data_IF_768699135801
#
_entry.id   IF_768699135801
#
_cell.length_a   1.000
_cell.length_b   1.000
_cell.length_c   1.000
_cell.angle_alpha   90.00
_cell.angle_beta   90.00
_cell.angle_gamma   90.00
#
_symmetry.space_group_name_H-M   'P 1'
#
loop_
_entity.id
_entity.type
_entity.pdbx_description
1 polymer ?
#
# COMPACT_ATOMS: atom_id res chain seq x y z
N UNK A 1 -10.99 12.32 42.22
CA UNK A 1 -9.37 12.96 41.15
C UNK A 1 -8.79 12.03 40.80
N UNK A 2 -8.05 11.56 41.70
CA UNK A 2 -6.68 10.92 41.14
C UNK A 2 -7.01 9.55 40.28
N UNK A 3 -8.19 8.78 40.33
CA UNK A 3 -8.49 7.87 39.67
C UNK A 3 -9.21 8.25 38.09
N UNK A 4 -9.78 9.46 37.81
CA UNK A 4 -10.29 10.06 36.94
C UNK A 4 -8.73 10.24 36.23
N UNK A 5 -8.00 11.06 36.74
CA UNK A 5 -6.87 11.78 36.53
C UNK A 5 -6.37 10.44 35.49
N UNK A 6 -5.80 9.30 36.16
CA UNK A 6 -5.82 7.85 35.63
C UNK A 6 -6.20 7.22 34.70
N UNK A 7 -7.55 7.36 34.56
CA UNK A 7 -8.65 6.72 33.46
C UNK A 7 -8.69 7.79 32.51
N UNK A 8 -8.17 9.18 32.56
CA UNK A 8 -7.57 10.06 30.99
C UNK A 8 -6.69 10.05 30.70
N UNK A 9 -5.60 9.76 31.94
CA UNK A 9 -4.30 9.26 30.97
C UNK A 9 -4.00 7.99 30.39
N UNK A 10 -4.79 6.99 31.20
CA UNK A 10 -4.91 5.39 29.90
C UNK A 10 -5.58 5.55 28.49
N UNK A 11 -6.80 6.93 28.92
CA UNK A 11 -7.03 6.75 27.56
C UNK A 11 -6.60 7.58 26.45
N UNK A 12 -5.53 8.72 26.94
CA UNK A 12 -5.33 9.44 26.18
C UNK A 12 -3.64 8.44 25.50
N UNK A 13 -3.48 7.83 26.69
CA UNK A 13 -2.35 6.55 26.28
C UNK A 13 -2.72 5.72 25.30
N UNK A 14 -4.11 5.25 25.17
CA UNK A 14 -4.68 4.37 24.43
C UNK A 14 -4.68 4.89 22.66
N UNK A 15 -4.70 6.21 22.55
CA UNK A 15 -4.30 6.71 21.17
C UNK A 15 -2.94 6.72 21.34
N UNK A 16 -2.45 5.50 21.45
CA UNK A 16 -0.75 5.49 21.22
C UNK A 16 -1.42 4.76 19.31
N UNK A 17 0.11 5.60 18.98
CA UNK A 17 0.35 5.46 17.62
C UNK A 17 0.40 4.30 17.45
N UNK A 18 -0.93 4.28 16.34
CA UNK A 18 -0.52 3.07 15.34
C UNK A 18 0.54 3.18 14.21
N UNK A 19 1.17 2.59 14.53
CA UNK A 19 2.63 2.60 13.31
C UNK A 19 1.83 2.20 12.12
N UNK A 20 1.82 2.51 11.00
CA UNK A 20 1.79 2.39 9.78
C UNK A 20 2.21 1.56 8.78
N UNK A 21 1.96 0.20 8.02
CA UNK A 21 2.85 -0.73 7.61
C UNK A 21 2.58 -0.70 5.94
N UNK A 22 4.02 -1.37 5.70
CA UNK A 22 4.02 -1.31 4.68
C UNK A 22 4.57 -3.11 3.97
N UNK A 23 3.74 -3.47 2.97
CA UNK A 23 3.97 -4.54 2.02
C UNK A 23 5.38 -4.93 1.67
N UNK A 24 5.83 -5.66 1.52
CA UNK A 24 7.03 -6.06 0.98
C UNK A 24 7.24 -8.00 0.93
N UNK A 25 7.81 -8.26 0.19
CA UNK A 25 7.90 -9.81 -0.13
C UNK A 25 8.80 -10.22 0.53
N UNK A 26 8.96 -11.51 1.28
CA UNK A 26 9.85 -12.25 2.26
C UNK A 26 9.30 -13.99 1.85
N UNK A 27 10.25 -14.75 1.49
CA UNK A 27 9.73 -15.97 0.86
C UNK A 27 8.67 -16.67 -0.01
N UNK A 28 8.74 -15.59 -0.80
CA UNK A 28 7.72 -15.59 -1.94
C UNK A 28 6.30 -15.30 -1.14
N UNK A 29 5.92 -14.94 0.21
CA UNK A 29 4.98 -14.14 0.64
C UNK A 29 4.62 -12.97 1.04
N UNK A 30 3.80 -12.07 0.88
CA UNK A 30 3.85 -10.73 1.92
C UNK A 30 3.87 -10.79 3.06
N UNK A 31 4.41 -10.09 3.47
CA UNK A 31 4.72 -9.35 5.17
C UNK A 31 4.58 -7.65 5.14
N UNK A 32 4.30 -7.81 6.41
CA UNK A 32 3.76 -5.95 6.49
C UNK A 32 4.72 -5.45 7.52
N UNK A 33 5.39 -4.78 7.50
CA UNK A 33 6.49 -4.06 8.31
C UNK A 33 6.38 -2.86 8.20
N UNK A 34 6.40 -2.83 9.81
CA UNK A 34 6.27 -1.11 10.72
C UNK A 34 7.23 -0.23 10.39
N UNK A 35 6.55 0.66 9.46
CA UNK A 35 7.75 2.08 9.06
C UNK A 35 7.01 3.41 9.32
N UNK A 36 6.60 3.71 10.56
CA UNK A 36 6.58 4.68 11.30
C UNK A 36 4.64 5.24 10.93
N UNK A 37 4.61 6.66 11.04
CA UNK A 37 3.27 7.02 10.73
C UNK A 37 3.27 8.00 9.45
N UNK A 38 2.08 7.25 9.13
CA UNK A 38 1.65 8.53 7.50
C UNK A 38 0.96 9.33 7.96
N UNK A 39 0.77 10.59 7.29
CA UNK A 39 0.01 11.63 7.50
C UNK A 39 -1.58 10.44 7.62
N UNK A 40 -2.71 11.99 8.62
CA UNK A 40 -3.79 11.35 8.25
C UNK A 40 -4.35 11.89 6.71
N UNK A 41 -4.22 12.91 6.17
CA UNK A 41 -4.50 12.89 5.14
C UNK A 41 -4.03 11.98 4.24
N UNK A 42 -5.84 11.63 3.44
CA UNK A 42 -5.20 10.41 2.81
C UNK A 42 -4.38 10.94 1.00
N UNK A 43 -4.47 11.93 0.75
CA UNK A 43 -3.78 12.49 -0.32
C UNK A 43 -2.41 12.36 -0.27
N UNK A 44 -1.43 12.86 0.64
CA UNK A 44 -0.22 12.83 1.22
C UNK A 44 0.05 11.63 1.52
N UNK A 45 -0.83 11.01 2.33
CA UNK A 45 -0.77 9.38 2.70
C UNK A 45 -0.31 8.45 1.55
N UNK A 46 -0.90 8.67 0.45
CA UNK A 46 -0.56 8.10 -1.11
C UNK A 46 0.94 8.23 -1.25
N UNK A 47 1.05 9.48 -1.21
CA UNK A 47 2.68 9.79 -1.62
C UNK A 47 3.44 9.40 -0.68
N UNK A 48 3.35 9.39 0.37
CA UNK A 48 4.65 8.68 1.56
C UNK A 48 4.12 7.80 1.81
N UNK A 49 3.15 6.82 0.97
CA UNK A 49 3.57 5.26 1.09
C UNK A 49 4.43 5.08 -0.49
N UNK A 50 4.05 5.62 -1.19
CA UNK A 50 5.02 5.03 -2.77
C UNK A 50 6.53 5.44 -2.19
N UNK A 51 6.84 6.88 -1.96
CA UNK A 51 8.41 7.34 -1.45
C UNK A 51 9.01 6.11 -0.34
N UNK A 52 7.90 5.63 0.38
CA UNK A 52 8.69 4.72 1.76
C UNK A 52 9.52 3.37 1.27
N UNK A 53 8.59 2.68 -0.23
CA UNK A 53 8.95 1.39 -0.78
C UNK A 53 10.67 1.74 -1.26
N UNK A 54 11.05 3.05 -1.32
CA UNK A 54 12.67 3.09 -2.16
C UNK A 54 13.43 3.76 -0.30
N UNK A 55 12.83 4.20 0.49
CA UNK A 55 13.31 4.40 1.88
C UNK A 55 13.55 3.31 2.78
N UNK A 56 13.01 2.53 2.87
CA UNK A 56 12.50 1.31 3.77
C UNK A 56 13.89 0.47 3.83
N UNK A 57 14.72 0.12 4.62
CA UNK A 57 16.03 -0.57 4.51
C UNK A 57 15.41 -2.22 5.13
N UNK A 58 15.93 -3.14 4.13
CA UNK A 58 15.16 -4.65 4.23
C UNK A 58 16.60 -5.64 4.80
N UNK A 59 16.09 -6.39 5.18
CA UNK A 59 16.46 -7.57 5.27
C UNK A 59 17.02 -8.70 3.88
N UNK A 60 18.40 -9.44 4.10
CA UNK A 60 18.69 -9.93 3.21
C UNK A 60 17.87 -11.18 2.40
N UNK A 61 16.60 -11.35 3.42
CA UNK A 61 15.63 -12.14 2.34
C UNK A 61 14.45 -11.25 1.96
N UNK A 62 14.11 -10.07 2.63
CA UNK A 62 13.00 -9.12 2.18
C UNK A 62 13.57 -8.49 0.77
N UNK A 63 12.38 -8.69 -0.14
CA UNK A 63 12.28 -7.55 -1.47
C UNK A 63 11.62 -6.87 -1.28
N UNK A 64 11.66 -5.70 -2.47
CA UNK A 64 10.71 -4.52 -3.15
C UNK A 64 10.54 -4.30 -4.42
N UNK A 65 9.81 -4.72 -5.50
CA UNK A 65 9.42 -4.48 -6.76
C UNK A 65 8.92 -3.00 -6.75
N UNK A 66 8.52 -2.36 -6.13
CA UNK A 66 7.91 -0.91 -6.27
C UNK A 66 8.92 -0.28 -6.84
N UNK A 67 9.60 0.20 -8.15
CA UNK A 67 10.78 0.75 -8.03
C UNK A 67 10.72 2.42 -7.47
N UNK A 68 11.20 3.57 -7.45
CA UNK A 68 11.40 4.79 -7.26
C UNK A 68 10.91 5.40 -7.92
N UNK A 69 10.05 6.04 -8.01
CA UNK A 69 9.18 7.01 -8.82
C UNK A 69 7.86 6.24 -10.13
N UNK A 70 7.58 5.11 -9.79
CA UNK A 70 6.49 4.38 -10.27
C UNK A 70 5.32 5.31 -10.14
N UNK A 71 5.12 6.22 -8.84
CA UNK A 71 3.68 6.77 -9.32
C UNK A 71 3.54 7.75 -10.04
N UNK A 72 2.87 7.78 -10.92
CA UNK A 72 2.77 9.08 -11.80
C UNK A 72 1.83 9.86 -11.13
N UNK A 73 0.33 9.66 -10.96
CA UNK A 73 -0.47 10.24 -10.65
C UNK A 73 -1.63 9.27 -9.98
N UNK A 74 -2.32 10.11 -8.85
CA UNK A 74 -3.28 9.49 -8.70
C UNK A 74 -4.85 10.31 -8.30
N UNK A 75 -6.05 9.43 -8.02
CA UNK A 75 -6.94 10.77 -7.65
C UNK A 75 -7.74 9.73 -6.72
N UNK A 76 -8.59 10.43 -6.18
CA UNK A 76 -10.09 9.69 -5.36
C UNK A 76 -11.24 9.85 -6.15
N UNK A 77 -12.32 9.12 -5.94
CA UNK A 77 -13.20 8.85 -6.98
C UNK A 77 -14.71 8.10 -5.94
N UNK A 78 -14.92 8.82 -5.10
CA UNK A 78 -16.21 7.99 -4.44
C UNK A 78 -15.13 7.03 -3.34
N UNK A 79 -14.94 5.92 -3.06
CA UNK A 79 -14.98 5.71 -2.11
C UNK A 79 -13.18 4.19 -3.31
N UNK A 80 -13.56 4.44 -4.77
CA UNK A 80 -12.07 4.34 -5.14
C UNK A 80 -11.06 5.19 -5.31
N UNK A 81 -10.17 4.04 -5.07
CA UNK A 81 -8.79 4.89 -5.61
C UNK A 81 -7.98 4.87 -6.60
N UNK A 82 -7.81 5.77 -7.77
CA UNK A 82 -7.16 5.54 -8.92
C UNK A 82 -5.87 5.71 -9.14
N UNK A 83 -5.20 5.08 -9.40
CA UNK A 83 -3.38 5.53 -9.50
C UNK A 83 -2.86 5.02 -11.21
N UNK A 84 -2.24 6.11 -11.21
CA UNK A 84 -1.74 5.97 -12.71
C UNK A 84 0.23 5.07 -12.53
N UNK A 85 0.53 4.33 -12.97
CA UNK A 85 1.82 3.77 -12.67
C UNK A 85 2.56 4.22 -13.84
N UNK A 86 3.85 4.33 -14.04
CA UNK A 86 4.96 4.61 -15.23
C UNK A 86 5.57 3.11 -15.46
N UNK A 87 5.29 2.76 -16.53
CA UNK A 87 5.66 1.44 -16.94
C UNK A 87 7.48 1.47 -17.21
N UNK A 88 7.93 2.35 -17.50
CA UNK A 88 9.48 2.48 -17.83
C UNK A 88 10.18 1.62 -16.85
N UNK A 89 10.03 1.73 -15.79
CA UNK A 89 11.32 0.96 -14.79
C UNK A 89 10.73 -0.91 -14.49
N UNK A 90 9.42 -1.23 -15.19
CA UNK A 90 9.04 -2.63 -14.73
C UNK A 90 8.83 -3.22 -15.96
N UNK A 91 8.88 -2.97 -17.40
CA UNK A 91 8.90 -3.43 -18.63
C UNK A 91 9.40 -4.81 -18.72
N UNK A 92 10.36 -5.15 -18.18
CA UNK A 92 11.28 -6.29 -18.16
C UNK A 92 10.87 -6.84 -16.96
N UNK A 93 9.97 -6.78 -15.76
CA UNK A 93 9.60 -7.56 -14.98
C UNK A 93 9.24 -9.07 -15.37
N UNK A 94 9.17 -10.03 -14.89
CA UNK A 94 8.51 -11.46 -15.01
C UNK A 94 7.26 -11.65 -14.80
N UNK A 95 6.49 -12.18 -15.03
CA UNK A 95 5.18 -12.54 -14.53
C UNK A 95 5.01 -12.36 -13.11
N UNK A 96 5.74 -13.00 -12.21
CA UNK A 96 6.35 -13.57 -10.85
C UNK A 96 6.48 -11.84 -10.17
N UNK A 97 7.70 -10.99 -10.75
CA UNK A 97 7.84 -9.67 -10.34
C UNK A 97 6.61 -9.35 -10.61
N UNK A 98 5.81 -8.76 -12.08
CA UNK A 98 4.36 -8.18 -12.15
C UNK A 98 3.88 -7.95 -10.99
N UNK A 99 3.63 -9.44 -10.44
CA UNK A 99 2.26 -9.93 -9.40
C UNK A 99 2.65 -9.13 -8.09
N UNK A 100 4.19 -9.34 -7.84
CA UNK A 100 4.50 -8.81 -6.13
C UNK A 100 4.79 -7.76 -6.45
N UNK A 101 5.35 -7.01 -7.67
CA UNK A 101 4.66 -5.27 -7.27
C UNK A 101 3.58 -5.02 -7.04
N UNK A 102 2.64 -5.54 -8.23
CA UNK A 102 0.81 -4.68 -7.31
C UNK A 102 0.58 -5.67 -6.10
N UNK A 103 1.24 -6.65 -5.61
CA UNK A 103 0.66 -7.27 -4.24
C UNK A 103 1.23 -6.14 -3.20
N UNK A 104 2.64 -5.54 -3.48
CA UNK A 104 3.04 -4.69 -2.47
C UNK A 104 2.34 -2.84 -2.68
N UNK A 105 2.20 -2.75 -3.71
CA UNK A 105 1.31 -1.72 -4.20
C UNK A 105 -0.60 -1.85 -3.10
N UNK A 106 -1.05 -2.62 -3.62
CA UNK A 106 -2.39 -3.30 -3.02
C UNK A 106 -2.47 -3.18 -1.71
N UNK A 107 -1.41 -4.20 -0.81
CA UNK A 107 -1.80 -4.77 0.24
C UNK A 107 -0.98 -2.92 1.51
N UNK A 108 -0.13 -2.32 0.89
CA UNK A 108 -0.35 -1.37 1.64
C UNK A 108 -0.89 -0.04 1.21
N UNK A 109 -1.15 0.26 0.17
CA UNK A 109 -2.55 1.35 -0.25
C UNK A 109 -4.01 0.86 0.88
N UNK A 110 -4.33 -0.64 0.79
CA UNK A 110 -5.25 -0.90 1.81
C UNK A 110 -5.32 -0.63 3.48
N UNK A 111 -3.78 -1.41 3.54
CA UNK A 111 -3.70 -1.17 5.03
C UNK A 111 -3.60 0.21 5.82
N UNK A 112 -3.51 1.38 4.66
CA UNK A 112 -3.10 2.73 5.40
C UNK A 112 -4.02 3.87 4.74
N UNK A 113 -4.55 3.34 3.51
CA UNK A 113 -5.64 4.44 3.57
C UNK A 113 -6.74 3.92 3.39
N UNK A 114 -7.81 4.99 4.05
CA UNK A 114 -8.88 4.73 5.09
C UNK A 114 -9.75 5.40 4.04
N UNK A 115 -11.70 4.07 3.90
CA UNK A 115 -12.70 5.04 3.09
C UNK A 115 -12.31 4.19 1.97
N UNK A 116 -11.26 4.16 1.61
CA UNK A 116 -11.59 2.76 0.23
C UNK A 116 -11.42 1.68 -0.06
N UNK A 117 -11.88 1.56 -0.71
CA UNK A 117 -12.62 -0.28 -0.95
C UNK A 117 -12.14 -0.41 -2.17
N UNK A 118 -11.58 0.13 -3.29
CA UNK A 118 -11.15 -0.74 -4.50
C UNK A 118 -9.96 0.11 -5.02
N UNK A 119 -9.40 -0.31 -5.51
CA UNK A 119 -8.25 0.41 -6.55
C UNK A 119 -8.06 -0.03 -7.58
N UNK A 120 -8.29 1.14 -8.84
CA UNK A 120 -8.02 1.18 -10.15
C UNK A 120 -6.48 1.35 -10.86
N UNK A 121 -5.90 0.52 -11.74
CA UNK A 121 -4.79 0.50 -12.30
C UNK A 121 -5.06 1.54 -13.50
N UNK A 122 -4.24 2.72 -13.75
CA UNK A 122 -3.80 3.09 -14.98
C UNK A 122 -2.45 2.57 -15.25
N UNK A 123 -2.04 2.92 -16.63
CA UNK A 123 -0.65 2.42 -17.02
C UNK A 123 -0.62 3.66 -17.91
N UNK A 124 0.83 4.30 -17.63
CA UNK A 124 1.15 5.50 -18.41
C UNK A 124 -0.36 6.52 -18.81
N UNK A 125 -1.19 7.10 -17.86
CA UNK A 125 -2.44 7.20 -17.60
C UNK A 125 -3.29 6.85 -19.17
N UNK A 126 -3.62 5.51 -19.22
CA UNK A 126 -4.30 4.83 -20.16
C UNK A 126 -4.94 3.75 -19.10
N UNK A 127 -5.97 3.47 -19.89
CA UNK A 127 -6.85 2.19 -19.11
C UNK A 127 -6.54 0.78 -19.92
N UNK A 128 -5.66 -0.06 -19.29
CA UNK A 128 -5.29 -0.89 -19.70
C UNK A 128 -6.26 -2.63 -19.79
N UNK A 129 -5.83 -3.35 -20.39
CA UNK A 129 -6.13 -4.85 -20.05
C UNK A 129 -5.19 -5.73 -19.43
N UNK A 130 -3.87 -5.38 -19.73
CA UNK A 130 -2.99 -6.38 -18.88
C UNK A 130 -2.02 -5.26 -18.56
N UNK A 131 -1.42 -5.58 -17.29
CA UNK A 131 -0.73 -4.58 -17.10
C UNK A 131 0.81 -3.91 -17.38
N UNK A 132 1.51 -5.44 -17.10
CA UNK A 132 2.31 -5.54 -18.22
C UNK A 132 2.48 -6.62 -18.72
N UNK A 133 2.40 -7.96 -18.19
CA UNK A 133 2.67 -9.24 -19.06
C UNK A 133 1.55 -10.24 -18.57
N UNK A 134 0.88 -10.22 -17.37
CA UNK A 134 -0.19 -11.54 -16.91
C UNK A 134 -1.32 -10.97 -16.32
N UNK A 135 -1.02 -9.64 -15.53
CA UNK A 135 -2.03 -9.48 -14.44
C UNK A 135 -3.04 -8.91 -15.12
N UNK A 136 -4.54 -9.10 -15.32
CA UNK A 136 -5.56 -8.38 -15.20
C UNK A 136 -5.69 -7.01 -14.70
N UNK A 137 -5.89 -5.90 -15.12
CA UNK A 137 -6.11 -4.62 -14.62
C UNK A 137 -7.28 -4.12 -15.28
N UNK A 138 -7.74 -4.53 -16.26
CA UNK A 138 -8.96 -3.90 -16.66
C UNK A 138 -10.24 -3.13 -15.70
N UNK A 139 -10.30 -4.37 -14.27
CA UNK A 139 -11.31 -4.07 -13.63
C UNK A 139 -10.35 -3.63 -12.44
N UNK A 140 -11.09 -3.22 -11.44
CA UNK A 140 -10.44 -3.20 -10.09
C UNK A 140 -10.46 -3.75 -8.84
N UNK A 141 -9.33 -3.89 -8.21
CA UNK A 141 -8.99 -4.47 -7.02
C UNK A 141 -9.83 -4.27 -6.18
N UNK A 142 -10.87 -5.34 -5.18
CA UNK A 142 -11.65 -5.07 -4.21
C UNK A 142 -10.95 -4.90 -3.12
N UNK A 143 -10.94 -4.70 -1.77
CA UNK A 143 -9.89 -4.17 -0.80
C UNK A 143 -10.65 -5.66 -0.41
N UNK A 144 -11.60 -6.32 -0.48
CA UNK A 144 -12.11 -7.59 0.47
C UNK A 144 -11.54 -9.17 0.00
N UNK A 145 -10.58 -8.66 -0.91
CA UNK A 145 -9.67 -9.70 -1.72
C UNK A 145 -8.45 -9.88 -0.94
N UNK A 146 -7.87 -8.69 -0.64
CA UNK A 146 -6.26 -8.18 0.13
C UNK A 146 -6.68 -7.64 1.42
N UNK A 147 -7.56 -8.71 2.05
CA UNK A 147 -7.74 -8.54 3.72
C UNK A 147 -6.42 -9.60 4.58
N UNK A 148 -5.96 -9.16 4.92
CA UNK A 148 -4.46 -9.80 5.68
C UNK A 148 -5.88 -10.37 7.16
N UNK A 149 -5.92 -11.57 7.09
CA UNK A 149 -6.54 -12.48 8.18
C UNK A 149 -6.05 -11.79 9.03
N UNK A 150 -6.39 -10.64 9.87
CA UNK A 150 -5.77 -10.66 11.52
C UNK A 150 -6.17 -12.08 11.76
N UNK A 151 -5.20 -12.90 12.72
CA UNK A 151 -5.32 -14.14 13.28
C UNK A 151 -6.53 -13.88 14.33
N UNK A 152 -7.46 -14.66 13.90
CA UNK A 152 -8.58 -14.97 15.26
C UNK A 152 -7.82 -15.28 16.83
#
# INVERSE_FOLDING_TARGET
MKRIITLLFILIVSFTLVASKIAFIENNGIILLEVGEFSSNKVVAVQEIFEKFSKVKLSDSQKNFVPQGILNAYYFVDTALIIDLNSKNIQNYSSEEEIFLLLQILYSLFENINGIDRIYILVDGKQSEIFIRSVNIHFSFPKDLYKIKKGD
#
